data_IF_439000356175
#
_entry.id   IF_439000356175
#
_cell.length_a   1.000
_cell.length_b   1.000
_cell.length_c   1.000
_cell.angle_alpha   90.00
_cell.angle_beta   90.00
_cell.angle_gamma   90.00
#
_symmetry.space_group_name_H-M   'P 1'
#
loop_
_entity.id
_entity.type
_entity.pdbx_description
1 polymer ?
#
# COMPACT_ATOMS: atom_id res chain seq x y z
N UNK A 1 8.01 40.09 -27.28
CA UNK A 1 9.02 39.11 -26.44
C UNK A 1 8.33 38.32 -25.86
N UNK A 2 8.23 37.01 -26.59
CA UNK A 2 7.34 35.55 -25.76
C UNK A 2 8.19 34.89 -25.41
N UNK A 3 8.63 35.45 -23.68
CA UNK A 3 9.02 34.42 -22.84
C UNK A 3 7.93 32.73 -22.88
N UNK A 4 9.13 32.25 -22.81
CA UNK A 4 8.61 30.87 -23.38
C UNK A 4 7.81 30.20 -22.54
N UNK A 5 6.57 29.82 -22.59
CA UNK A 5 6.24 28.53 -22.14
C UNK A 5 7.15 27.65 -22.15
N UNK A 6 7.72 27.66 -20.92
CA UNK A 6 8.49 26.23 -20.10
C UNK A 6 6.86 25.29 -19.58
N UNK A 7 7.01 24.28 -20.71
CA UNK A 7 5.72 23.10 -19.95
C UNK A 7 6.24 22.69 -18.52
N UNK A 8 5.10 22.60 -17.64
CA UNK A 8 5.17 23.05 -16.21
C UNK A 8 5.54 20.88 -15.96
N UNK A 9 5.42 20.35 -16.44
CA UNK A 9 6.02 18.56 -16.85
C UNK A 9 7.43 18.07 -17.05
N UNK A 10 8.51 19.17 -17.21
CA UNK A 10 9.33 18.80 -17.38
C UNK A 10 10.32 19.09 -16.02
N UNK A 11 9.89 19.65 -15.14
CA UNK A 11 10.51 19.95 -13.46
C UNK A 11 10.37 18.82 -12.84
N UNK A 12 9.41 18.25 -12.78
CA UNK A 12 8.99 17.30 -12.19
C UNK A 12 10.03 16.00 -12.09
N UNK A 13 11.07 15.76 -12.54
CA UNK A 13 11.80 14.55 -12.97
C UNK A 13 13.61 15.30 -12.08
N UNK A 14 13.54 16.25 -11.80
CA UNK A 14 14.91 16.61 -11.13
C UNK A 14 14.62 16.48 -9.89
N UNK A 15 13.58 16.63 -8.79
CA UNK A 15 14.35 16.43 -7.50
C UNK A 15 14.04 15.27 -7.08
N UNK A 16 15.45 14.66 -6.80
CA UNK A 16 15.09 13.09 -5.84
C UNK A 16 14.51 13.21 -4.88
N UNK A 17 13.62 12.30 -4.36
CA UNK A 17 12.84 12.30 -3.23
C UNK A 17 14.58 12.18 -1.79
N UNK A 18 13.94 12.95 -0.80
CA UNK A 18 13.91 13.55 0.37
C UNK A 18 14.54 11.86 0.98
N UNK A 19 15.46 11.60 1.19
CA UNK A 19 15.93 10.93 1.59
C UNK A 19 17.73 10.77 2.27
N UNK A 20 18.12 11.45 3.34
CA UNK A 20 19.58 10.98 3.66
C UNK A 20 19.55 9.21 4.33
N UNK A 21 18.56 8.61 4.31
CA UNK A 21 18.28 7.12 4.14
C UNK A 21 17.99 6.60 2.52
N UNK A 22 18.47 5.52 2.22
CA UNK A 22 18.15 5.01 1.27
C UNK A 22 17.09 4.43 1.12
N UNK A 23 16.65 4.56 -0.01
CA UNK A 23 15.17 3.89 0.07
C UNK A 23 14.91 2.22 0.26
N UNK A 24 15.53 1.51 -0.13
CA UNK A 24 16.29 0.03 0.08
C UNK A 24 16.42 -0.15 1.45
N UNK A 25 16.97 0.58 2.22
CA UNK A 25 17.02 0.82 4.17
C UNK A 25 15.91 0.83 4.45
N UNK A 26 14.56 1.89 3.95
CA UNK A 26 13.29 2.26 4.82
C UNK A 26 12.53 0.51 4.46
N UNK A 27 12.80 0.08 3.34
CA UNK A 27 12.10 -0.94 2.42
C UNK A 27 12.76 -2.10 3.91
N UNK A 28 13.97 -2.13 3.80
CA UNK A 28 14.28 -3.25 4.88
C UNK A 28 13.70 -2.78 6.16
N UNK A 29 13.96 -2.08 6.88
CA UNK A 29 13.36 -1.42 8.09
C UNK A 29 12.21 -2.20 8.16
N UNK A 30 11.40 -1.86 7.63
CA UNK A 30 10.04 -1.96 7.25
C UNK A 30 9.20 -3.48 7.32
N UNK A 31 10.62 -4.18 6.57
CA UNK A 31 10.16 -5.97 6.73
C UNK A 31 10.62 -6.46 7.99
N UNK A 32 11.60 -5.81 8.57
CA UNK A 32 12.27 -6.11 10.20
C UNK A 32 11.34 -5.71 11.04
N UNK A 33 10.57 -4.72 10.71
CA UNK A 33 9.70 -4.29 11.82
C UNK A 33 8.18 -5.39 11.72
N UNK A 34 7.72 -5.56 10.57
CA UNK A 34 6.40 -6.88 10.29
C UNK A 34 7.03 -7.89 11.10
N UNK A 35 8.00 -8.39 10.81
CA UNK A 35 8.79 -9.90 11.21
C UNK A 35 9.00 -10.06 12.61
N UNK A 36 9.40 -8.37 13.34
CA UNK A 36 9.76 -8.71 14.53
C UNK A 36 8.30 -8.50 15.74
N UNK A 37 7.28 -7.90 14.86
CA UNK A 37 6.13 -8.23 15.32
C UNK A 37 5.35 -8.91 15.47
N UNK A 38 5.57 -9.61 14.22
CA UNK A 38 5.23 -11.22 14.58
C UNK A 38 5.52 -12.14 15.63
N UNK A 39 7.24 -11.61 15.92
CA UNK A 39 7.65 -12.99 17.02
C UNK A 39 6.94 -12.32 18.60
N UNK A 40 6.58 -11.17 18.13
CA UNK A 40 6.26 -10.39 19.10
C UNK A 40 4.31 -10.76 19.67
N UNK A 41 4.07 -11.06 19.04
CA UNK A 41 2.64 -11.58 19.12
C UNK A 41 2.61 -13.06 20.16
N UNK A 42 1.61 -13.16 20.58
CA UNK A 42 1.74 -13.88 21.63
C UNK A 42 1.86 -15.25 21.19
N UNK A 43 2.46 -15.86 21.71
CA UNK A 43 2.77 -17.78 21.27
C UNK A 43 1.51 -18.51 20.87
N UNK A 44 0.41 -18.07 22.03
CA UNK A 44 -1.44 -19.07 22.20
C UNK A 44 -1.77 -18.48 20.59
N UNK A 45 -1.16 -17.66 19.75
CA UNK A 45 -1.66 -17.39 18.39
C UNK A 45 -1.09 -17.94 17.25
N UNK A 46 -1.92 -18.36 16.43
CA UNK A 46 -1.71 -19.59 15.08
C UNK A 46 -0.50 -18.29 13.76
N UNK A 47 0.37 -18.91 13.42
CA UNK A 47 0.82 -18.40 12.41
C UNK A 47 -0.31 -17.39 11.50
N UNK A 48 -1.64 -18.30 11.27
CA UNK A 48 -2.42 -17.76 10.27
C UNK A 48 -3.20 -16.54 11.10
N UNK A 49 -3.52 -16.33 12.19
CA UNK A 49 -4.36 -15.18 13.26
C UNK A 49 -3.04 -14.12 13.48
N UNK A 50 -1.39 -14.31 13.29
CA UNK A 50 -0.57 -13.11 13.23
C UNK A 50 -0.66 -12.32 12.26
N UNK A 51 -0.55 -13.42 11.03
CA UNK A 51 -0.56 -12.38 9.55
C UNK A 51 -1.75 -12.03 9.56
N UNK A 52 -2.77 -12.24 9.60
CA UNK A 52 -3.89 -11.31 9.80
C UNK A 52 -4.09 -9.92 10.87
N UNK A 53 -3.84 -10.18 11.40
CA UNK A 53 -3.41 -8.87 12.54
C UNK A 53 -2.10 -7.92 12.24
N UNK A 54 -1.33 -8.35 11.64
CA UNK A 54 -0.17 -7.34 11.20
C UNK A 54 -0.49 -6.42 10.35
N UNK A 55 -1.06 -7.42 9.05
CA UNK A 55 -1.83 -7.18 8.06
C UNK A 55 -2.70 -6.07 8.21
N UNK A 56 -4.06 -6.28 9.09
CA UNK A 56 -4.29 -4.95 9.83
C UNK A 56 -4.14 -4.00 10.39
N UNK A 57 -2.82 -3.91 10.96
CA UNK A 57 -1.79 -2.83 11.74
C UNK A 57 -1.60 -1.91 10.33
N UNK A 58 -0.71 -3.39 9.46
CA UNK A 58 -0.19 -2.36 8.01
C UNK A 58 -1.31 -1.30 7.24
N UNK A 59 -2.50 -2.26 7.09
CA UNK A 59 -3.37 -1.38 6.62
C UNK A 59 -4.02 -0.28 7.21
N UNK A 60 -4.57 -0.61 8.22
CA UNK A 60 -4.62 0.73 9.04
C UNK A 60 -3.69 1.81 9.36
N UNK A 61 -2.71 1.60 9.10
CA UNK A 61 -1.40 2.95 9.12
C UNK A 61 -1.17 3.20 7.72
N UNK A 62 -1.73 2.69 6.85
CA UNK A 62 -1.68 2.79 5.70
C UNK A 62 -2.73 4.21 4.93
N UNK A 63 -3.79 3.89 5.60
CA UNK A 63 -5.09 4.52 5.23
C UNK A 63 -5.19 5.58 6.14
N UNK A 64 -4.42 5.93 7.57
CA UNK A 64 -4.39 6.98 8.20
C UNK A 64 -3.24 7.69 7.41
N UNK A 65 -2.28 7.56 7.21
CA UNK A 65 -1.30 8.22 5.91
C UNK A 65 -2.12 8.88 4.58
N UNK A 66 -3.11 8.16 4.05
CA UNK A 66 -3.44 8.98 3.30
C UNK A 66 -4.82 9.46 4.09
N UNK A 67 -5.31 9.35 4.47
CA UNK A 67 -6.13 10.50 4.93
C UNK A 67 -5.67 11.51 5.30
N UNK A 68 -3.98 11.33 6.39
CA UNK A 68 -3.33 13.02 6.34
C UNK A 68 -2.80 13.80 5.28
N UNK A 69 -2.40 12.77 4.53
CA UNK A 69 -2.02 13.51 3.09
C UNK A 69 -3.39 14.53 2.28
N UNK A 70 -4.60 13.53 2.34
CA UNK A 70 -5.73 14.43 1.84
C UNK A 70 -6.46 15.00 2.31
N UNK A 71 -5.98 15.30 4.04
CA UNK A 71 -6.03 16.54 4.57
C UNK A 71 -5.34 17.66 4.47
N UNK A 72 -3.93 17.56 4.14
CA UNK A 72 -2.74 18.56 4.33
C UNK A 72 -2.48 18.98 2.62
N UNK A 73 -2.76 18.06 1.37
CA UNK A 73 -2.45 18.44 0.13
C UNK A 73 -3.67 18.89 -0.58
N UNK A 74 -4.32 19.64 -1.27
CA UNK A 74 -4.62 20.10 -1.88
C UNK A 74 -5.08 19.11 -2.62
N UNK A 75 -5.97 18.18 -3.04
CA UNK A 75 -5.69 17.05 -4.56
C UNK A 75 -6.00 17.83 -5.63
N UNK A 76 -4.81 18.07 -6.26
CA UNK A 76 -4.89 18.85 -7.39
C UNK A 76 -4.39 17.31 -8.03
N UNK A 77 -5.96 17.04 -8.75
CA UNK A 77 -6.09 15.20 -9.22
C UNK A 77 -4.78 15.49 -10.62
N UNK A 78 -4.98 16.68 -11.06
CA UNK A 78 -4.38 16.97 -12.46
C UNK A 78 -2.75 16.71 -12.28
N UNK A 79 -2.01 16.78 -11.20
CA UNK A 79 -0.67 16.71 -10.94
C UNK A 79 -0.34 14.73 -10.66
N UNK A 80 -1.28 14.71 -11.84
CA UNK A 80 -0.24 13.03 -11.55
C UNK A 80 1.04 12.65 -11.21
N UNK A 81 1.61 13.33 -11.74
CA UNK A 81 3.53 12.78 -11.64
C UNK A 81 3.66 13.03 -10.40
N UNK A 82 2.86 14.23 -9.56
CA UNK A 82 3.61 14.13 -8.65
C UNK A 82 2.82 13.10 -7.18
N UNK A 83 1.00 12.64 -7.25
CA UNK A 83 0.54 11.58 -7.09
C UNK A 83 1.18 10.42 -7.16
N UNK A 84 2.34 10.20 -8.80
CA UNK A 84 2.84 9.52 -9.36
C UNK A 84 4.27 9.11 -8.84
N UNK A 85 5.07 10.03 -8.35
CA UNK A 85 6.58 10.73 -8.28
C UNK A 85 7.28 10.24 -6.88
N UNK A 86 5.87 10.08 -5.92
CA UNK A 86 5.98 9.51 -4.64
C UNK A 86 6.39 11.16 -3.41
N UNK A 87 5.73 11.99 -4.16
CA UNK A 87 5.45 13.34 -3.36
C UNK A 87 6.92 14.05 -3.86
N UNK A 88 6.62 15.66 -3.38
CA UNK A 88 8.16 16.49 -3.93
C UNK A 88 8.57 16.88 -2.66
N UNK A 89 9.24 17.13 -2.10
CA UNK A 89 10.82 16.73 -1.03
C UNK A 89 10.12 18.29 -0.48
N UNK A 90 9.79 18.72 0.80
CA UNK A 90 9.68 19.66 1.69
C UNK A 90 8.03 20.09 1.51
N UNK A 91 7.77 19.21 1.14
CA UNK A 91 5.81 19.89 0.47
C UNK A 91 5.08 18.54 1.63
N UNK A 92 5.48 17.85 2.64
CA UNK A 92 5.06 16.71 3.18
C UNK A 92 4.40 15.83 2.40
N UNK A 93 4.29 15.39 1.32
CA UNK A 93 4.01 15.10 0.31
C UNK A 93 4.81 13.30 0.16
N UNK A 94 6.36 13.69 0.64
CA UNK A 94 7.18 12.32 1.19
C UNK A 94 6.78 11.14 2.08
N UNK A 95 5.60 11.61 2.72
CA UNK A 95 4.67 10.48 3.26
C UNK A 95 4.16 9.32 2.61
N UNK A 96 3.82 9.92 1.30
CA UNK A 96 3.59 8.63 0.77
C UNK A 96 4.79 7.74 -0.08
N UNK A 97 6.01 8.73 -0.26
CA UNK A 97 7.02 8.01 -0.88
C UNK A 97 7.48 6.79 0.41
N UNK A 98 7.17 7.83 1.88
CA UNK A 98 7.57 6.50 2.95
C UNK A 98 6.25 5.35 3.08
N UNK A 99 5.23 5.73 3.11
CA UNK A 99 4.17 4.95 2.75
C UNK A 99 4.64 3.79 1.78
N UNK A 100 5.07 3.80 0.89
CA UNK A 100 5.33 3.07 -0.42
C UNK A 100 5.93 2.15 0.05
N UNK A 101 7.38 2.67 0.77
CA UNK A 101 8.89 1.74 1.56
C UNK A 101 8.18 1.24 2.57
N UNK A 102 7.40 1.35 3.12
CA UNK A 102 6.29 0.98 4.01
C UNK A 102 5.37 -0.37 4.00
N UNK A 103 5.00 0.03 2.87
CA UNK A 103 4.14 -1.13 1.85
C UNK A 103 4.96 -2.07 1.45
N UNK A 104 5.87 -2.29 0.95
CA UNK A 104 6.92 -2.74 0.01
C UNK A 104 7.35 -3.92 0.82
N UNK A 105 8.17 -3.19 2.19
CA UNK A 105 8.86 -4.04 3.13
C UNK A 105 7.56 -4.88 3.36
N UNK A 106 6.47 -4.67 3.83
CA UNK A 106 5.29 -5.26 4.40
C UNK A 106 5.27 -6.60 3.11
N UNK A 107 4.91 -6.23 1.73
CA UNK A 107 4.64 -7.25 0.82
C UNK A 107 5.97 -8.40 1.06
N UNK A 108 7.38 -8.05 1.53
CA UNK A 108 8.23 -9.02 1.51
C UNK A 108 8.27 -10.03 2.81
N UNK A 109 7.55 -9.06 3.64
CA UNK A 109 7.27 -10.25 4.78
C UNK A 109 6.21 -10.76 4.86
N UNK A 110 5.40 -10.63 4.23
CA UNK A 110 4.01 -11.25 4.06
C UNK A 110 4.29 -12.66 3.40
N UNK A 111 5.39 -12.22 1.93
CA UNK A 111 5.57 -12.99 1.37
C UNK A 111 6.63 -14.42 2.22
N UNK A 112 7.32 -13.78 3.19
CA UNK A 112 8.18 -15.07 3.58
C UNK A 112 7.46 -15.54 4.53
N UNK A 113 6.13 -15.02 5.53
CA UNK A 113 5.27 -15.81 6.35
C UNK A 113 4.54 -16.85 5.51
N UNK A 114 3.57 -16.74 4.38
CA UNK A 114 3.24 -17.09 3.18
C UNK A 114 4.37 -18.53 3.09
N UNK A 115 5.38 -18.47 2.47
CA UNK A 115 6.47 -19.44 2.22
C UNK A 115 6.92 -20.14 3.31
N UNK A 116 6.93 -19.67 5.12
CA UNK A 116 7.43 -20.42 6.08
C UNK A 116 6.43 -21.33 6.65
N UNK A 117 4.62 -20.31 6.50
CA UNK A 117 4.01 -21.46 7.66
C UNK A 117 2.68 -21.67 6.35
N UNK A 118 3.02 -23.13 6.65
CA UNK A 118 1.89 -23.49 5.38
C UNK A 118 0.04 -23.22 6.10
N UNK A 119 0.30 -22.92 7.22
CA UNK A 119 -1.37 -22.51 7.37
C UNK A 119 -1.59 -20.80 6.81
N UNK A 120 -0.87 -20.44 6.56
CA UNK A 120 -1.03 -19.20 5.96
C UNK A 120 -1.38 -19.40 4.08
N UNK A 121 -0.55 -20.14 3.78
CA UNK A 121 -0.68 -20.17 2.48
C UNK A 121 -1.65 -20.64 1.91
N UNK A 122 -2.66 -19.80 1.25
CA UNK A 122 -3.27 -20.58 0.50
C UNK A 122 -3.14 -20.52 -1.38
N UNK A 123 -3.65 -21.17 -2.11
CA UNK A 123 -3.23 -20.80 -3.35
C UNK A 123 -3.65 -19.27 -3.81
N UNK A 124 -4.39 -18.54 -3.80
CA UNK A 124 -5.27 -17.47 -4.14
C UNK A 124 -4.32 -16.36 -3.49
N UNK A 125 -3.51 -16.79 -1.97
CA UNK A 125 -2.73 -15.91 -1.78
C UNK A 125 -1.62 -15.22 -2.32
N UNK A 126 -0.91 -16.78 -2.85
CA UNK A 126 0.41 -17.20 -3.49
C UNK A 126 0.55 -16.35 -4.68
N UNK A 127 -0.80 -16.68 -5.88
CA UNK A 127 -0.79 -16.21 -7.15
C UNK A 127 -1.12 -14.88 -6.96
N UNK A 128 -2.05 -13.76 -6.09
CA UNK A 128 -1.84 -12.56 -6.01
C UNK A 128 -0.55 -11.85 -5.71
N UNK A 129 0.12 -12.21 -4.59
CA UNK A 129 1.53 -11.73 -4.58
C UNK A 129 2.29 -11.85 -5.61
N UNK A 130 2.28 -13.38 -6.80
CA UNK A 130 3.09 -13.42 -7.71
C UNK A 130 2.82 -12.10 -8.61
N UNK A 131 1.51 -11.99 -8.95
CA UNK A 131 0.76 -11.17 -9.92
C UNK A 131 1.12 -9.71 -9.53
N UNK A 132 0.77 -9.19 -8.08
CA UNK A 132 1.67 -8.20 -7.31
C UNK A 132 3.02 -7.78 -7.80
N UNK A 133 4.03 -9.19 -7.32
CA UNK A 133 5.72 -9.04 -7.60
C UNK A 133 5.99 -9.16 -9.58
N UNK A 134 5.29 -9.53 -9.82
CA UNK A 134 5.04 -9.54 -11.70
C UNK A 134 4.86 -8.33 -12.45
N UNK A 135 4.08 -7.80 -11.63
CA UNK A 135 3.20 -6.44 -12.06
C UNK A 135 3.91 -5.12 -11.32
N UNK A 136 4.49 -4.91 -10.32
CA UNK A 136 5.50 -4.02 -9.88
C UNK A 136 6.88 -4.20 -10.70
N UNK A 137 7.44 -5.11 -10.55
CA UNK A 137 8.66 -5.24 -11.84
C UNK A 137 8.50 -5.44 -12.85
N UNK A 138 7.43 -5.34 -13.81
CA UNK A 138 7.52 -4.77 -14.80
C UNK A 138 7.02 -3.46 -14.99
N UNK A 139 6.11 -3.37 -14.10
CA UNK A 139 6.11 -1.09 -14.35
C UNK A 139 7.79 -0.69 -13.88
N UNK A 140 8.50 -1.32 -12.63
CA UNK A 140 9.44 -0.36 -12.38
C UNK A 140 10.21 -0.68 -13.99
N UNK A 141 10.55 -1.95 -14.41
CA UNK A 141 11.32 -2.24 -15.80
C UNK A 141 10.83 -1.54 -16.60
N UNK A 142 9.15 -1.22 -17.45
CA UNK A 142 9.41 -0.83 -18.51
C UNK A 142 8.98 0.67 -18.13
N UNK A 143 8.76 1.43 -16.83
CA UNK A 143 8.56 2.55 -16.56
C UNK A 143 7.16 3.14 -16.74
N UNK A 144 5.97 2.18 -17.16
CA UNK A 144 4.46 2.25 -17.37
C UNK A 144 4.36 2.06 -16.26
N UNK A 145 4.36 1.91 -15.14
CA UNK A 145 4.00 2.31 -13.89
C UNK A 145 5.11 2.52 -12.81
N UNK A 146 4.80 3.26 -12.28
CA UNK A 146 5.33 3.78 -11.01
C UNK A 146 5.03 2.61 -9.66
N UNK A 147 5.92 3.05 -8.81
CA UNK A 147 5.61 1.71 -7.30
C UNK A 147 4.23 2.39 -6.46
N UNK A 148 3.89 3.45 -6.92
CA UNK A 148 2.56 3.81 -6.40
C UNK A 148 1.17 3.73 -7.01
N UNK A 149 1.33 3.25 -8.45
CA UNK A 149 0.59 3.07 -8.96
C UNK A 149 -0.08 1.50 -8.45
N UNK A 150 0.83 0.68 -7.81
CA UNK A 150 0.79 -0.78 -7.21
C UNK A 150 0.46 -0.71 -5.74
N UNK A 151 0.38 0.79 -5.34
CA UNK A 151 0.59 1.00 -3.45
C UNK A 151 -0.66 2.23 -3.74
N UNK A 152 -2.07 2.28 -4.56
CA UNK A 152 -3.35 2.82 -4.50
C UNK A 152 -3.83 2.15 -3.31
N UNK A 153 -3.27 3.18 -1.85
CA UNK A 153 -3.90 2.39 -0.49
C UNK A 153 -5.38 2.29 -0.52
N UNK A 154 -6.17 3.06 -1.91
CA UNK A 154 -7.48 2.34 -0.99
C UNK A 154 -7.78 0.77 -1.03
N UNK A 155 -6.86 -0.09 -2.03
CA UNK A 155 -6.65 -1.77 -1.58
C UNK A 155 -7.15 -1.54 -0.31
N UNK A 156 -6.00 -1.03 0.60
CA UNK A 156 -6.48 -1.20 1.80
C UNK A 156 -6.90 -1.04 3.19
N UNK A 157 -8.04 -0.34 2.89
CA UNK A 157 -9.27 0.33 3.04
C UNK A 157 -9.66 -1.07 3.46
N UNK A 158 -10.06 -1.94 2.14
CA UNK A 158 -10.99 -3.02 2.41
C UNK A 158 -10.03 -4.10 2.96
N UNK A 159 -8.87 -4.07 2.89
CA UNK A 159 -8.28 -5.13 3.73
C UNK A 159 -8.74 -4.92 5.45
N UNK A 160 -8.88 -3.85 6.16
CA UNK A 160 -9.26 -4.09 7.56
C UNK A 160 -10.48 -4.96 7.73
N UNK A 161 -11.52 -4.93 7.25
CA UNK A 161 -13.07 -5.32 7.01
C UNK A 161 -12.63 -7.01 6.43
N UNK A 162 -11.46 -6.99 5.78
CA UNK A 162 -11.31 -8.43 5.03
C UNK A 162 -10.65 -9.28 6.13
N UNK A 163 -10.12 -8.59 6.90
CA UNK A 163 -9.34 -9.41 7.95
C UNK A 163 -9.91 -9.47 9.45
N UNK A 164 -10.80 -8.75 9.72
CA UNK A 164 -11.68 -8.84 10.37
C UNK A 164 -12.50 -9.53 10.35
N UNK A 165 -13.28 -10.38 9.04
CA UNK A 165 -14.09 -11.38 8.44
C UNK A 165 -13.59 -12.44 9.09
N UNK A 166 -12.00 -12.66 8.41
CA UNK A 166 -11.46 -13.84 8.69
C UNK A 166 -10.93 -13.85 10.57
N UNK A 167 -10.51 -12.98 11.21
CA UNK A 167 -10.47 -13.47 12.46
C UNK A 167 -11.60 -13.56 13.57
N UNK A 168 -12.67 -12.87 12.60
CA UNK A 168 -13.83 -13.43 13.76
C UNK A 168 -14.77 -14.48 13.07
N UNK A 169 -14.50 -15.78 12.30
CA UNK A 169 -15.21 -16.43 11.49
C UNK A 169 -15.65 -17.22 12.27
N UNK A 170 -15.63 -17.70 13.33
CA UNK A 170 -16.16 -18.04 14.54
C UNK A 170 -17.53 -17.24 14.65
N UNK A 171 -17.63 -15.85 14.85
CA UNK A 171 -18.63 -15.68 15.08
C UNK A 171 -19.25 -14.86 14.00
N UNK A 172 -20.15 -15.28 13.42
CA UNK A 172 -21.39 -15.39 12.06
C UNK A 172 -21.83 -14.30 12.34
N UNK A 173 -22.44 -13.25 13.43
CA UNK A 173 -23.26 -12.53 13.04
C UNK A 173 -22.00 -11.00 12.62
N UNK A 174 -20.66 -10.71 13.71
CA UNK A 174 -19.53 -10.38 13.30
C UNK A 174 -18.93 -10.79 11.85
N UNK A 175 -19.00 -11.54 11.92
CA UNK A 175 -18.27 -12.21 10.09
C UNK A 175 -18.88 -11.38 9.09
N UNK A 176 -20.37 -11.58 9.12
CA UNK A 176 -21.56 -10.80 8.07
C UNK A 176 -21.41 -9.61 7.73
N UNK A 177 -21.40 -8.92 9.14
CA UNK A 177 -21.13 -7.45 9.41
C UNK A 177 -19.92 -7.04 8.52
N UNK A 178 -18.40 -7.65 9.03
CA UNK A 178 -17.03 -7.33 8.13
C UNK A 178 -17.26 -7.90 6.73
N UNK A 179 -18.10 -9.13 6.30
CA UNK A 179 -18.50 -8.97 4.71
C UNK A 179 -18.88 -8.48 4.14
N UNK A 180 -20.13 -7.65 4.50
CA UNK A 180 -20.91 -6.53 4.05
C UNK A 180 -19.54 -4.70 3.62
N UNK A 181 -18.87 -4.74 4.72
CA UNK A 181 -17.89 -3.72 4.77
C UNK A 181 -16.93 -4.04 3.87
N UNK A 182 -16.47 -5.17 4.12
CA UNK A 182 -15.22 -5.32 2.95
C UNK A 182 -16.24 -5.11 1.22
N UNK A 183 -16.64 -5.80 1.38
CA UNK A 183 -17.48 -5.50 0.17
C UNK A 183 -17.70 -3.96 -0.31
N UNK A 184 -18.42 -3.13 0.21
CA UNK A 184 -18.33 -1.85 0.50
C UNK A 184 -17.18 -1.03 0.11
N UNK A 185 -16.27 -1.37 0.62
CA UNK A 185 -15.05 -0.34 0.70
C UNK A 185 -14.63 -0.55 -0.35
N UNK A 186 -14.23 -2.45 -0.21
CA UNK A 186 -13.67 -2.50 -1.97
C UNK A 186 -14.64 -1.90 -3.55
N UNK A 187 -16.05 -2.21 -3.57
CA UNK A 187 -16.41 -1.00 -4.22
C UNK A 187 -16.11 -0.26 -4.70
N UNK A 188 -15.80 1.04 -3.25
CA UNK A 188 -15.50 2.32 -3.58
C UNK A 188 -14.18 2.41 -3.87
N UNK A 189 -13.63 1.50 -3.34
CA UNK A 189 -11.99 2.09 -3.80
C UNK A 189 -11.68 1.74 -5.03
N UNK A 190 -12.26 0.73 -5.79
CA UNK A 190 -12.63 0.88 -6.91
C UNK A 190 -12.66 1.80 -8.16
N UNK A 191 -13.99 2.03 -7.66
CA UNK A 191 -15.22 3.25 -8.30
C UNK A 191 -14.24 4.40 -8.24
N UNK A 192 -13.98 4.81 -7.21
CA UNK A 192 -13.18 6.18 -6.73
C UNK A 192 -11.94 6.08 -7.84
N UNK A 193 -11.18 4.93 -7.46
CA UNK A 193 -9.78 5.09 -8.39
C UNK A 193 -9.25 4.92 -9.70
N UNK A 194 -10.22 3.67 -9.82
CA UNK A 194 -10.56 3.31 -11.31
C UNK A 194 -11.28 4.45 -12.48
N UNK A 195 -12.02 5.59 -11.45
CA UNK A 195 -12.71 6.63 -11.96
C UNK A 195 -11.56 7.64 -12.23
N UNK A 196 -10.56 7.95 -11.15
CA UNK A 196 -9.22 8.89 -11.26
C UNK A 196 -8.36 8.27 -12.50
N UNK A 197 -7.83 7.06 -12.62
CA UNK A 197 -7.04 6.60 -13.58
C UNK A 197 -7.79 6.71 -14.99
N UNK A 198 -9.18 6.42 -15.36
CA UNK A 198 -9.84 6.45 -16.51
C UNK A 198 -10.15 7.90 -16.96
N UNK A 199 -10.13 9.16 -15.69
CA UNK A 199 -10.24 10.67 -16.21
C UNK A 199 -9.12 10.99 -17.22
N UNK A 200 -8.22 10.48 -17.24
CA UNK A 200 -6.78 10.40 -17.69
C UNK A 200 -6.25 9.88 -19.43
#
# INVERSE_FOLDING_TARGET
>A
MMLSDEDPRVEYLGTNPPADLPILLLIFISFITHSLIFYLLPSSLTPYIKSYIISTIHACVCVISVCIFYIRSSIDLTQVNRILGGGIKDTNDETMTYNICYTSGYFFYDLLVLLCFKSVRTRSALIHHIIILIAGISGVYTHVAHASHFLMLAEELSTIPLNFKTIYHERPNIRDFFARLFVLTFFLSRLIYGSIICSY
#
